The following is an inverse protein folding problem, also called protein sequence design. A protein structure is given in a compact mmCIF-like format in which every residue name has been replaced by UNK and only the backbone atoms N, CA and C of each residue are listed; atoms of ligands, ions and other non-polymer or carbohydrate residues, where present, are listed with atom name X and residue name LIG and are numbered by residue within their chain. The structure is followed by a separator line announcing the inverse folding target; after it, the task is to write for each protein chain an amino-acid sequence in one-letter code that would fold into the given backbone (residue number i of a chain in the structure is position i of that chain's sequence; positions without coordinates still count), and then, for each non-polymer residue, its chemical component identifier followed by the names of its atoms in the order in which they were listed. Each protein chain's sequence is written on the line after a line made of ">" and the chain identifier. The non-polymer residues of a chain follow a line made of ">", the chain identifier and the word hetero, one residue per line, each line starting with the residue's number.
data_IF_428644765646
#
_entry.id   IF_428644765646
#
_cell.length_a   1.000
_cell.length_b   1.000
_cell.length_c   1.000
_cell.angle_alpha   90.00
_cell.angle_beta   90.00
_cell.angle_gamma   90.00
#
_symmetry.space_group_name_H-M   'P 1'
#
loop_
_entity.id
_entity.type
_entity.pdbx_description
1 polymer ?
#
# COMPACT_ATOMS: atom_id res chain seq x y z
N UNK A 1 -22.94 -15.76 -10.16
CA UNK A 1 -22.86 -14.44 -10.73
C UNK A 1 -21.45 -13.79 -10.23
N UNK A 2 -20.17 -13.28 -11.12
CA UNK A 2 -19.19 -12.43 -10.60
C UNK A 2 -19.97 -11.40 -9.90
N UNK A 3 -19.99 -10.95 -8.49
CA UNK A 3 -20.23 -9.29 -8.12
C UNK A 3 -19.40 -8.51 -8.96
N UNK A 4 -20.05 -7.37 -9.20
CA UNK A 4 -19.55 -6.07 -9.76
C UNK A 4 -18.21 -5.47 -9.31
N UNK A 5 -17.19 -5.34 -10.13
CA UNK A 5 -15.75 -4.66 -9.66
C UNK A 5 -16.37 -3.18 -8.58
N UNK A 6 -16.23 -3.11 -7.56
CA UNK A 6 -16.53 -2.19 -6.43
C UNK A 6 -15.84 -1.08 -7.11
N UNK A 7 -16.16 -0.25 -7.48
CA UNK A 7 -15.13 1.36 -8.24
C UNK A 7 -14.96 1.78 -7.03
N UNK A 8 -13.10 1.90 -6.98
CA UNK A 8 -12.71 3.08 -6.11
C UNK A 8 -12.16 3.70 -6.16
N UNK A 9 -13.04 5.59 -5.73
CA UNK A 9 -12.74 6.59 -6.24
C UNK A 9 -11.11 6.86 -6.28
N UNK A 10 -10.15 6.51 -4.90
CA UNK A 10 -8.88 6.44 -5.22
C UNK A 10 -8.07 5.58 -5.82
N UNK A 11 -8.46 4.78 -6.82
CA UNK A 11 -8.16 3.80 -8.13
C UNK A 11 -7.02 4.63 -8.71
N UNK A 12 -7.26 6.16 -8.86
CA UNK A 12 -6.14 6.60 -9.93
C UNK A 12 -5.20 7.37 -8.39
N UNK A 13 -4.79 7.34 -7.46
CA UNK A 13 -4.71 7.99 -6.14
C UNK A 13 -4.77 7.03 -5.08
N UNK A 14 -3.70 5.87 -5.37
CA UNK A 14 -4.07 4.21 -4.38
C UNK A 14 -3.40 5.86 -3.09
N UNK A 15 -4.44 5.23 -2.12
CA UNK A 15 -3.63 5.43 -0.46
C UNK A 15 -2.74 4.38 -0.48
N UNK A 16 -1.80 4.20 0.03
CA UNK A 16 -0.81 3.59 -0.06
C UNK A 16 -0.70 2.17 0.99
N UNK A 17 -1.89 2.36 1.58
CA UNK A 17 -2.74 1.74 2.54
C UNK A 17 -4.01 1.20 2.63
N UNK A 18 -4.02 1.23 1.07
CA UNK A 18 -5.70 0.45 0.99
C UNK A 18 -5.26 -1.08 0.91
N UNK A 19 -6.54 -1.79 1.87
CA UNK A 19 -6.70 -3.15 1.42
C UNK A 19 -6.37 -3.68 -0.17
N UNK A 20 -7.46 -2.91 -1.07
CA UNK A 20 -7.03 -3.61 -2.20
C UNK A 20 -5.95 -3.35 -3.01
N UNK A 21 -4.80 -2.52 -2.56
CA UNK A 21 -3.88 -1.81 -3.04
C UNK A 21 -2.95 -3.05 -3.21
N UNK A 22 -2.13 -3.36 -4.70
CA UNK A 22 -1.25 -4.41 -5.03
C UNK A 22 -0.23 -4.00 -5.96
N UNK A 23 1.00 -4.43 -5.44
CA UNK A 23 2.00 -3.71 -6.29
C UNK A 23 3.39 -5.23 -6.15
N UNK A 24 4.30 -5.44 -7.18
CA UNK A 24 4.99 -6.30 -7.41
C UNK A 24 6.48 -5.81 -7.50
N UNK A 25 7.45 -6.68 -7.45
CA UNK A 25 8.96 -6.25 -7.69
C UNK A 25 8.97 -5.59 -8.45
N UNK A 26 8.76 -5.52 -9.85
CA UNK A 26 8.83 -4.89 -11.40
C UNK A 26 8.35 -3.25 -11.02
N UNK A 27 7.97 -2.77 -10.00
CA UNK A 27 7.92 -1.40 -9.79
C UNK A 27 8.78 -0.72 -8.85
N UNK A 28 9.77 -1.70 -8.41
CA UNK A 28 10.25 -1.22 -7.60
C UNK A 28 11.01 0.59 -8.16
N UNK A 29 11.51 0.31 -9.29
CA UNK A 29 12.26 1.42 -9.74
C UNK A 29 11.30 2.79 -9.53
N UNK A 30 10.09 2.87 -9.69
CA UNK A 30 8.96 3.51 -9.34
C UNK A 30 8.93 4.14 -8.13
N UNK A 31 9.11 3.31 -7.31
CA UNK A 31 8.68 3.92 -6.14
C UNK A 31 10.19 4.57 -5.53
N UNK A 32 11.27 3.79 -5.72
CA UNK A 32 12.47 5.01 -5.27
C UNK A 32 12.49 6.07 -6.12
N UNK A 33 12.55 6.26 -6.93
CA UNK A 33 12.04 7.74 -7.59
C UNK A 33 11.02 8.76 -6.76
N UNK A 34 10.25 7.65 -6.64
CA UNK A 34 8.81 8.47 -5.87
C UNK A 34 9.60 8.51 -4.43
N UNK A 35 10.22 7.82 -3.51
CA UNK A 35 10.67 7.82 -2.56
C UNK A 35 12.15 9.28 -2.20
N UNK A 36 12.86 9.49 -3.91
CA UNK A 36 14.02 10.52 -4.09
C UNK A 36 12.95 11.83 -4.04
N UNK A 37 11.82 11.72 -4.90
CA UNK A 37 11.22 12.94 -4.73
C UNK A 37 10.65 13.52 -3.61
N UNK A 38 10.00 12.63 -2.72
CA UNK A 38 9.22 12.89 -1.37
C UNK A 38 10.42 13.68 -0.36
N UNK A 39 11.52 13.07 -0.54
CA UNK A 39 12.38 13.45 0.23
C UNK A 39 12.76 14.86 0.15
N UNK A 40 13.13 15.37 -1.36
CA UNK A 40 13.59 16.80 -2.03
C UNK A 40 12.11 17.54 -1.12
N UNK A 41 10.95 17.38 -1.17
CA UNK A 41 10.11 17.85 -0.66
C UNK A 41 10.05 18.41 0.65
N UNK A 42 10.28 17.29 1.51
CA UNK A 42 10.56 17.58 2.84
C UNK A 42 11.27 18.07 3.08
N UNK A 43 12.82 18.37 2.49
CA UNK A 43 13.79 18.85 2.41
C UNK A 43 13.70 20.55 2.25
N UNK A 44 12.66 20.54 1.11
CA UNK A 44 12.10 22.13 0.56
C UNK A 44 11.15 22.65 1.74
N UNK A 45 10.65 21.69 2.03
CA UNK A 45 9.20 22.20 3.52
C UNK A 45 10.34 22.09 4.71
N UNK A 46 10.93 22.14 5.07
CA UNK A 46 11.85 21.80 6.65
C UNK A 46 12.47 23.75 6.54
N UNK A 47 13.19 23.83 5.28
CA UNK A 47 13.74 25.21 4.51
C UNK A 47 12.53 26.67 4.56
N UNK A 48 11.22 26.20 4.53
CA UNK A 48 10.17 26.95 4.33
C UNK A 48 9.63 27.08 5.37
N UNK A 49 9.82 26.30 6.63
CA UNK A 49 9.05 26.43 7.89
C UNK A 49 7.65 25.83 7.88
N UNK A 50 7.75 24.82 6.59
CA UNK A 50 6.39 24.51 6.14
C UNK A 50 5.82 22.76 7.35
N UNK A 51 5.84 22.76 8.63
CA UNK A 51 5.77 22.10 9.48
C UNK A 51 4.62 20.66 9.67
N UNK A 52 3.72 21.42 8.68
CA UNK A 52 2.13 20.04 8.41
C UNK A 52 2.53 19.75 7.06
N UNK A 53 3.23 20.54 5.67
CA UNK A 53 3.71 19.43 5.05
C UNK A 53 4.59 18.71 5.27
N UNK A 54 5.38 19.10 5.86
CA UNK A 54 6.86 18.16 6.39
C UNK A 54 6.06 16.61 6.79
N UNK A 55 5.61 17.06 8.07
CA UNK A 55 5.04 15.68 8.98
C UNK A 55 4.31 14.60 8.25
N UNK A 56 3.34 15.34 7.06
CA UNK A 56 2.38 14.87 5.95
C UNK A 56 3.36 13.70 4.83
N UNK A 57 4.36 14.22 4.61
CA UNK A 57 5.44 13.87 3.66
C UNK A 57 6.09 12.71 3.96
N UNK A 58 6.64 13.08 5.60
CA UNK A 58 7.11 11.81 6.22
C UNK A 58 6.27 10.97 6.84
N UNK A 59 5.14 10.95 6.80
CA UNK A 59 4.22 9.86 6.56
C UNK A 59 4.09 9.14 5.29
N UNK A 60 4.14 9.62 4.11
CA UNK A 60 4.16 8.95 3.32
C UNK A 60 5.82 8.11 2.68
N UNK A 61 6.60 8.86 2.87
CA UNK A 61 7.64 8.25 3.13
C UNK A 61 8.11 6.95 3.53
N UNK A 62 7.44 6.83 5.21
CA UNK A 62 7.63 5.52 5.47
C UNK A 62 6.80 4.99 4.93
N UNK A 63 5.90 4.68 3.98
CA UNK A 63 4.78 4.20 3.36
C UNK A 63 5.52 3.64 2.31
N UNK A 64 6.11 4.27 1.70
CA UNK A 64 6.74 3.83 0.42
C UNK A 64 8.00 3.03 0.58
N UNK A 65 8.77 3.63 1.71
CA UNK A 65 9.72 2.86 2.18
C UNK A 65 9.57 1.14 2.87
N UNK A 66 8.51 1.25 3.43
CA UNK A 66 7.47 0.24 4.04
C UNK A 66 7.75 -0.90 2.21
N UNK A 67 6.88 -0.37 1.37
CA UNK A 67 6.66 -1.17 0.57
C UNK A 67 7.57 -1.78 -0.35
N UNK A 68 8.59 -0.71 -0.47
CA UNK A 68 9.93 -1.14 -1.07
C UNK A 68 10.84 -2.31 -0.42
N UNK A 69 10.82 -2.40 0.84
CA UNK A 69 11.15 -3.26 1.79
C UNK A 69 10.92 -4.42 1.54
N UNK A 70 9.58 -4.70 1.35
CA UNK A 70 8.42 -6.04 0.81
C UNK A 70 8.68 -6.56 -0.21
N UNK A 71 8.71 -5.44 -1.40
CA UNK A 71 9.18 -5.87 -3.05
C UNK A 71 10.67 -6.29 -2.90
N UNK A 72 11.87 -5.89 -2.36
CA UNK A 72 12.89 -6.16 -1.95
C UNK A 72 13.27 -7.79 -1.45
N UNK A 73 12.28 -8.20 -0.76
CA UNK A 73 12.46 -9.43 -0.71
C UNK A 73 11.85 -10.70 -1.83
N UNK A 74 11.04 -10.08 -2.91
CA UNK A 74 10.50 -11.04 -3.81
C UNK A 74 9.42 -11.19 -3.59
N UNK A 75 8.58 -10.15 -2.63
CA UNK A 75 7.26 -10.51 -2.34
C UNK A 75 6.10 -9.39 -2.84
N UNK A 76 4.88 -10.05 -2.95
CA UNK A 76 3.56 -8.78 -3.59
C UNK A 76 3.43 -8.19 -1.98
N UNK A 77 3.75 -7.13 -2.35
CA UNK A 77 2.54 -5.78 -1.52
C UNK A 77 0.91 -5.88 -1.67
N UNK A 78 0.28 -7.10 -1.00
CA UNK A 78 -1.05 -6.65 -0.91
C UNK A 78 -1.74 -6.97 0.41
N UNK A 79 -2.03 -6.09 0.40
CA UNK A 79 -2.56 -6.50 2.20
C UNK A 79 -3.94 -7.05 2.92
N UNK A 80 -5.16 -7.67 2.07
CA UNK A 80 -5.84 -8.36 1.75
C UNK A 80 -5.39 -9.67 1.50
N UNK A 81 -4.48 -10.36 1.02
CA UNK A 81 -4.10 -11.36 0.98
C UNK A 81 -4.94 -12.12 -0.13
N UNK A 82 -4.74 -13.55 -0.12
CA UNK A 82 -5.77 -14.55 -0.92
C UNK A 82 -6.99 -14.38 -0.68
N UNK A 83 -6.95 -14.83 1.21
CA UNK A 83 -8.27 -14.64 2.05
C UNK A 83 -9.08 -13.48 1.79
N UNK A 84 -8.73 -12.46 1.25
CA UNK A 84 -9.74 -11.67 1.64
C UNK A 84 -10.21 -11.21 -0.03
N UNK A 85 -9.81 -12.17 -1.12
CA UNK A 85 -10.00 -11.90 -2.35
C UNK A 85 -11.28 -12.98 -2.62
N UNK A 86 -10.22 -14.15 -2.72
CA UNK A 86 -11.17 -15.46 -3.23
C UNK A 86 -12.25 -15.79 -2.23
N UNK A 87 -11.61 -16.04 -0.69
CA UNK A 87 -12.72 -17.17 -0.22
C UNK A 87 -14.33 -16.37 0.10
N UNK A 88 -15.52 -17.15 -0.20
CA UNK A 88 -16.52 -17.05 -0.08
C UNK A 88 -18.00 -17.61 0.87
N UNK A 89 -18.78 -17.34 1.28
CA UNK A 89 -19.58 -18.17 1.79
C UNK A 89 -19.32 -19.03 3.09
N UNK A 90 -19.19 -20.17 2.97
CA UNK A 90 -18.72 -21.58 4.18
C UNK A 90 -17.25 -21.30 4.11
N UNK A 91 -16.41 -21.31 3.10
CA UNK A 91 -15.17 -21.62 3.04
C UNK A 91 -14.40 -20.51 3.74
N UNK A 92 -15.08 -18.99 3.42
CA UNK A 92 -14.64 -17.98 4.48
C UNK A 92 -14.68 -18.67 5.90
N UNK A 93 -15.75 -19.13 6.29
CA UNK A 93 -16.22 -19.47 7.58
C UNK A 93 -14.84 -20.57 8.28
N UNK A 94 -14.72 -21.71 7.66
CA UNK A 94 -14.12 -22.90 7.73
C UNK A 94 -12.53 -22.28 8.15
N UNK A 95 -11.81 -21.51 7.33
CA UNK A 95 -10.72 -20.82 7.25
C UNK A 95 -10.55 -19.87 8.12
N UNK A 96 -11.67 -19.13 8.93
CA UNK A 96 -11.62 -18.37 10.19
C UNK A 96 -11.53 -19.32 11.27
N UNK A 97 -12.30 -20.62 11.40
CA UNK A 97 -12.15 -21.51 12.37
C UNK A 97 -11.01 -22.07 12.36
N UNK A 98 -10.14 -22.49 11.41
CA UNK A 98 -8.77 -22.89 11.55
C UNK A 98 -7.71 -22.32 12.42
N UNK A 99 -8.26 -20.98 12.54
CA UNK A 99 -7.38 -20.00 12.96
C UNK A 99 -6.85 -19.71 14.40
N UNK A 100 -8.08 -20.15 14.91
CA UNK A 100 -8.93 -20.14 16.51
C UNK A 100 -8.29 -21.39 17.19
N UNK A 101 -7.95 -22.24 16.81
CA UNK A 101 -7.70 -23.77 17.35
C UNK A 101 -6.12 -24.15 17.33
#
# INVERSE_FOLDING_TARGET
>A
MKPSKMECATQLNPCLTCRSFCTTPEFIPAFEEEIKQTKEIIRKGEMQGRALWVQKNKLLLEKLENIVEVLKQGKIKHDAGKRGREYVGEERERIRKQKNN
#
